data_IF_126610221810
#
_entry.id   IF_126610221810
#
_cell.length_a   1.000
_cell.length_b   1.000
_cell.length_c   1.000
_cell.angle_alpha   90.00
_cell.angle_beta   90.00
_cell.angle_gamma   90.00
#
_symmetry.space_group_name_H-M   'P 1'
#
loop_
_entity.id
_entity.type
_entity.pdbx_description
1 polymer ?
#
# COMPACT_ATOMS: atom_id res chain seq x y z
N UNK A 1 -16.74 -6.12 4.70
CA UNK A 1 -16.56 -6.86 2.97
C UNK A 1 -14.89 -6.84 2.68
N UNK A 2 -15.11 -7.71 1.54
CA UNK A 2 -13.53 -8.16 1.02
C UNK A 2 -14.01 -7.48 -0.23
N UNK A 3 -12.85 -7.55 -1.22
CA UNK A 3 -13.06 -7.19 -2.27
C UNK A 3 -11.85 -7.81 -3.09
N UNK A 4 -11.91 -9.00 -4.30
CA UNK A 4 -11.23 -10.09 -4.56
C UNK A 4 -11.11 -8.89 -6.20
N UNK A 5 -9.14 -9.36 -6.74
CA UNK A 5 -8.98 -8.94 -7.62
C UNK A 5 -8.20 -10.51 -8.51
N UNK A 6 -8.69 -10.44 -9.24
CA UNK A 6 -8.28 -11.73 -10.00
C UNK A 6 -7.29 -11.17 -10.85
N UNK A 7 -6.21 -12.21 -10.84
CA UNK A 7 -4.96 -11.75 -12.01
C UNK A 7 -4.95 -13.05 -13.01
N UNK A 8 -5.04 -13.01 -13.87
CA UNK A 8 -5.13 -13.94 -15.20
C UNK A 8 -3.33 -14.69 -15.20
N UNK A 9 -3.44 -16.52 -15.26
CA UNK A 9 -2.61 -17.38 -15.40
C UNK A 9 -1.26 -16.29 -16.19
N UNK A 10 -1.82 -15.87 -17.52
CA UNK A 10 -0.80 -15.38 -17.98
C UNK A 10 -0.30 -14.22 -17.94
N UNK A 11 -0.75 -13.20 -16.98
CA UNK A 11 -0.17 -12.08 -16.15
C UNK A 11 0.58 -12.52 -15.62
N UNK A 12 0.15 -13.65 -14.60
CA UNK A 12 1.35 -14.55 -13.45
C UNK A 12 2.57 -14.76 -13.80
N UNK A 13 2.21 -15.17 -15.29
CA UNK A 13 3.62 -16.02 -15.58
C UNK A 13 4.45 -14.99 -16.40
N UNK A 14 4.11 -13.61 -16.87
CA UNK A 14 5.00 -12.63 -17.05
C UNK A 14 5.26 -11.90 -16.16
N UNK A 15 4.70 -12.00 -14.71
CA UNK A 15 5.84 -11.68 -13.32
C UNK A 15 6.79 -12.47 -13.06
N UNK A 16 7.88 -11.85 -13.72
CA UNK A 16 9.35 -12.57 -13.43
C UNK A 16 9.55 -12.57 -12.09
N UNK A 17 9.11 -12.91 -10.94
CA UNK A 17 9.07 -12.80 -9.34
C UNK A 17 8.48 -14.37 -8.84
N UNK A 18 9.45 -14.88 -7.64
CA UNK A 18 9.06 -16.26 -7.30
C UNK A 18 7.26 -16.32 -6.78
N UNK A 19 6.85 -17.10 -7.04
CA UNK A 19 5.27 -17.64 -7.10
C UNK A 19 4.81 -17.33 -5.50
N UNK A 20 5.66 -17.94 -4.81
CA UNK A 20 5.65 -17.75 -3.13
C UNK A 20 5.61 -16.13 -2.92
N UNK A 21 6.18 -15.08 -3.30
CA UNK A 21 6.23 -13.76 -3.17
C UNK A 21 5.66 -12.90 -3.83
N UNK A 22 4.95 -13.14 -4.67
CA UNK A 22 4.09 -12.70 -5.75
C UNK A 22 2.87 -11.69 -5.42
N UNK A 23 2.37 -12.73 -4.38
CA UNK A 23 1.10 -11.56 -4.01
C UNK A 23 1.71 -11.03 -2.93
N UNK A 24 2.38 -10.74 -2.05
CA UNK A 24 3.35 -9.92 -1.37
C UNK A 24 3.54 -8.91 -1.62
N UNK A 25 4.80 -8.90 -3.03
CA UNK A 25 5.30 -8.10 -3.80
C UNK A 25 3.89 -6.80 -4.75
N UNK A 26 2.94 -7.65 -4.85
CA UNK A 26 1.68 -7.03 -5.83
C UNK A 26 0.74 -6.41 -4.29
N UNK A 27 0.84 -6.95 -3.56
CA UNK A 27 0.31 -5.86 -2.12
C UNK A 27 0.77 -4.67 -2.05
N UNK A 28 2.23 -5.20 -1.68
CA UNK A 28 3.30 -3.83 -1.26
C UNK A 28 3.49 -2.91 -3.02
N UNK A 29 3.44 -2.80 -4.34
CA UNK A 29 3.12 -2.51 -5.25
C UNK A 29 1.53 -1.56 -5.33
N UNK A 30 0.36 -2.52 -4.48
CA UNK A 30 -0.76 -1.65 -4.72
C UNK A 30 -1.07 -0.58 -3.53
N UNK A 31 -0.08 -0.95 -2.37
CA UNK A 31 -0.24 0.35 -1.33
C UNK A 31 0.52 1.36 -1.68
N UNK A 32 1.71 0.97 -2.65
CA UNK A 32 2.41 2.26 -2.64
C UNK A 32 2.02 2.96 -3.63
N UNK A 33 1.28 2.13 -4.32
CA UNK A 33 0.61 3.23 -5.27
C UNK A 33 -0.80 3.95 -5.40
N UNK A 34 -1.06 3.68 -4.20
CA UNK A 34 -2.50 4.21 -3.38
C UNK A 34 -2.12 5.40 -1.97
N UNK A 35 -1.20 4.98 -1.61
CA UNK A 35 -0.39 6.12 -0.78
C UNK A 35 -0.25 7.06 -1.69
N UNK A 36 0.95 7.01 -2.93
CA UNK A 36 1.34 8.03 -3.48
C UNK A 36 0.43 9.19 -4.38
N UNK A 37 -0.64 7.74 -4.78
CA UNK A 37 -1.98 8.63 -5.24
C UNK A 37 -2.80 9.65 -4.18
N UNK A 38 -2.44 9.72 -2.85
CA UNK A 38 -3.10 9.95 -1.83
C UNK A 38 -4.33 9.81 -1.66
N UNK A 39 -4.76 8.44 -2.17
CA UNK A 39 -5.74 7.47 -2.34
C UNK A 39 -6.31 6.66 -0.23
N UNK A 40 -4.98 6.35 0.04
CA UNK A 40 -4.58 5.77 0.82
C UNK A 40 -3.66 6.29 1.64
N UNK A 41 -3.66 6.69 3.45
CA UNK A 41 -3.32 7.79 4.25
C UNK A 41 -2.12 6.21 4.63
N UNK A 42 -0.78 6.80 4.97
CA UNK A 42 0.19 6.35 5.09
C UNK A 42 0.07 4.64 6.17
N UNK A 43 -0.72 5.27 7.37
CA UNK A 43 -1.73 3.65 8.28
C UNK A 43 -2.65 2.61 7.52
N UNK A 44 -3.18 3.16 6.38
CA UNK A 44 -4.07 1.85 5.61
C UNK A 44 -2.87 1.27 4.50
N UNK A 45 -1.95 2.78 4.03
CA UNK A 45 -1.12 1.88 3.09
C UNK A 45 -0.25 0.68 3.70
N UNK A 46 0.39 0.92 4.66
CA UNK A 46 0.93 0.06 5.18
C UNK A 46 -0.07 -1.22 5.86
N UNK A 47 -1.00 -1.48 6.35
CA UNK A 47 -1.94 -2.28 6.57
C UNK A 47 -2.15 -3.34 5.41
N UNK A 48 -2.69 -2.81 4.18
CA UNK A 48 -2.40 -3.16 3.07
C UNK A 48 -1.98 -4.05 2.09
N UNK A 49 -0.11 -3.38 2.79
CA UNK A 49 1.07 -3.90 2.85
C UNK A 49 1.94 -5.50 3.39
N UNK A 50 0.68 -5.30 4.44
CA UNK A 50 1.11 -5.73 5.65
C UNK A 50 2.15 -5.81 6.27
N UNK A 51 3.10 -4.45 6.84
CA UNK A 51 4.21 -4.46 7.21
C UNK A 51 3.68 -3.52 8.32
N UNK A 52 4.95 -3.39 9.06
CA UNK A 52 5.28 -2.49 9.81
C UNK A 52 5.61 -1.18 9.49
N UNK A 53 5.15 -0.09 10.50
CA UNK A 53 5.81 1.40 10.24
C UNK A 53 6.99 1.67 9.60
N UNK A 54 7.97 0.73 10.36
CA UNK A 54 9.59 1.19 9.69
C UNK A 54 9.61 0.39 8.48
N UNK A 55 9.28 -1.04 8.33
CA UNK A 55 9.41 -1.40 7.29
C UNK A 55 8.83 -0.83 6.16
N UNK A 56 7.51 -0.28 5.93
CA UNK A 56 6.40 0.66 4.93
C UNK A 56 7.40 1.97 4.73
N UNK A 57 8.13 2.21 5.67
CA UNK A 57 8.66 3.68 5.89
C UNK A 57 10.13 3.38 4.91
N UNK A 58 10.74 2.36 5.13
CA UNK A 58 12.27 1.64 3.95
C UNK A 58 11.63 1.37 2.95
N UNK A 59 10.44 0.57 2.87
CA UNK A 59 10.12 0.57 1.53
C UNK A 59 10.19 1.74 0.25
N UNK A 60 8.98 2.46 0.81
CA UNK A 60 8.73 4.13 0.40
C UNK A 60 10.11 4.48 0.28
N UNK A 61 11.46 4.48 0.98
CA UNK A 61 12.66 5.28 0.72
C UNK A 61 13.33 4.41 -0.11
N UNK A 62 13.20 3.29 -0.48
CA UNK A 62 14.13 2.19 -1.15
C UNK A 62 13.42 2.83 -2.89
N UNK A 63 11.84 2.69 -2.89
CA UNK A 63 11.29 3.08 -3.74
C UNK A 63 11.38 4.38 -4.27
N UNK A 64 12.24 5.48 -3.88
CA UNK A 64 12.23 6.90 -4.25
C UNK A 64 11.00 7.77 -4.28
N UNK A 65 10.59 7.36 -3.09
CA UNK A 65 8.84 8.07 -2.69
C UNK A 65 8.96 8.90 -2.07
N UNK A 66 9.06 9.90 -2.20
CA UNK A 66 9.31 11.39 -1.61
C UNK A 66 8.28 10.64 -0.82
N UNK A 67 8.85 11.06 0.78
CA UNK A 67 7.56 10.67 1.91
C UNK A 67 7.27 12.11 2.26
N UNK A 68 5.61 12.32 1.78
CA UNK A 68 4.66 13.57 2.12
C UNK A 68 4.83 14.08 3.68
N UNK A 69 6.06 14.47 3.91
CA UNK A 69 6.04 14.06 5.64
C UNK A 69 5.50 16.07 6.01
N UNK A 70 3.91 15.88 5.11
CA UNK A 70 3.32 17.26 5.36
C UNK A 70 2.18 17.11 5.92
N UNK A 71 1.99 16.74 6.95
CA UNK A 71 0.60 17.51 8.02
C UNK A 71 -0.71 16.79 7.71
N UNK A 72 -0.82 15.54 6.65
CA UNK A 72 -1.98 14.60 6.74
C UNK A 72 -2.10 13.54 7.40
N UNK A 73 -1.62 13.55 8.33
CA UNK A 73 -1.63 12.54 9.55
C UNK A 73 -2.33 13.50 11.08
N UNK A 74 -3.30 14.24 10.73
CA UNK A 74 -4.36 14.98 11.05
C UNK A 74 -5.60 14.66 10.70
N UNK A 75 -5.74 14.27 9.38
CA UNK A 75 -6.84 14.11 8.83
C UNK A 75 -7.56 13.38 8.95
N UNK A 76 -7.06 11.95 8.87
CA UNK A 76 -7.95 10.86 9.41
C UNK A 76 -7.91 10.47 10.66
N UNK A 77 -7.92 11.42 12.09
CA UNK A 77 -9.34 11.50 13.21
C UNK A 77 -9.91 12.75 12.50
N UNK A 78 -9.95 13.03 11.72
CA UNK A 78 -11.27 13.82 12.04
C UNK A 78 -12.29 13.20 10.40
N UNK A 79 -11.83 12.39 9.69
CA UNK A 79 -12.73 11.46 9.08
C UNK A 79 -13.63 9.93 9.94
N UNK A 80 -12.71 9.81 10.70
CA UNK A 80 -13.12 8.51 11.59
C UNK A 80 -14.10 8.87 12.66
N UNK A 81 -14.17 10.59 12.81
CA UNK A 81 -15.30 11.81 14.01
C UNK A 81 -16.44 11.63 13.98
N UNK A 82 -16.51 11.92 11.94
CA UNK A 82 -17.82 12.34 11.39
C UNK A 82 -18.52 11.04 10.57
N UNK A 83 -18.12 10.12 10.68
CA UNK A 83 -19.15 8.93 10.03
C UNK A 83 -19.96 7.87 11.62
N UNK A 84 -20.20 8.84 12.56
CA UNK A 84 -21.13 8.84 13.52
C UNK A 84 -22.59 9.34 13.25
#
# INVERSE_FOLDING_TARGET
MGLQILISDSILQAIRLPEQRIEQELLQELAIALYTQDVLSFGKARELAQMDKYEFGQLLGRRGVVRHYRIEELDDDLTYACST
#
